data_IF_276036795234
#
_entry.id   IF_276036795234
#
_cell.length_a   1.000
_cell.length_b   1.000
_cell.length_c   1.000
_cell.angle_alpha   90.00
_cell.angle_beta   90.00
_cell.angle_gamma   90.00
#
_symmetry.space_group_name_H-M   'P 1'
#
loop_
_entity.id
_entity.type
_entity.pdbx_description
1 polymer ?
#
# COMPACT_ATOMS: atom_id res chain seq x y z
N UNK A 1 14.09 -42.69 -24.10
CA UNK A 1 14.23 -40.54 -23.95
C UNK A 1 13.31 -40.12 -23.74
N UNK A 2 13.03 -40.01 -22.23
CA UNK A 2 11.74 -39.93 -21.19
C UNK A 2 11.63 -38.72 -20.81
N UNK A 3 10.71 -37.94 -21.65
CA UNK A 3 10.70 -36.89 -21.25
C UNK A 3 9.83 -36.05 -20.04
N UNK A 4 9.98 -36.10 -18.92
CA UNK A 4 9.02 -36.32 -17.67
C UNK A 4 8.55 -34.52 -17.24
N UNK A 5 7.09 -34.34 -18.16
CA UNK A 5 6.55 -33.20 -17.58
C UNK A 5 6.18 -33.00 -16.12
N UNK A 6 6.48 -32.09 -15.27
CA UNK A 6 5.67 -32.16 -13.82
C UNK A 6 4.10 -31.42 -13.99
N UNK A 7 3.12 -32.10 -13.24
CA UNK A 7 2.14 -31.98 -12.78
C UNK A 7 1.78 -30.64 -12.90
N UNK A 8 0.81 -29.86 -13.58
CA UNK A 8 0.03 -29.17 -13.41
C UNK A 8 -1.43 -29.37 -12.56
N UNK A 9 -1.42 -28.28 -10.96
CA UNK A 9 -2.35 -28.62 -10.14
C UNK A 9 -3.28 -27.46 -10.50
N UNK A 10 -4.57 -28.31 -11.30
CA UNK A 10 -5.71 -27.07 -11.45
C UNK A 10 -6.73 -27.45 -10.08
N UNK A 11 -6.95 -25.84 -9.75
CA UNK A 11 -7.64 -25.42 -9.18
C UNK A 11 -9.02 -25.19 -9.36
N UNK A 12 -9.90 -26.56 -8.99
CA UNK A 12 -11.50 -26.35 -9.66
C UNK A 12 -12.27 -25.23 -8.55
N UNK A 13 -12.88 -24.58 -8.32
CA UNK A 13 -13.73 -23.19 -7.66
C UNK A 13 -15.21 -24.38 -7.88
N UNK A 14 -15.68 -24.82 -6.99
CA UNK A 14 -17.08 -25.34 -7.22
C UNK A 14 -18.19 -24.33 -7.49
N UNK A 15 -19.32 -24.59 -8.65
CA UNK A 15 -19.95 -23.73 -9.28
C UNK A 15 -21.13 -24.10 -7.69
N UNK A 16 -21.75 -22.97 -7.56
CA UNK A 16 -22.87 -22.65 -6.43
C UNK A 16 -23.99 -22.81 -7.10
N UNK A 17 -25.19 -23.44 -7.19
CA UNK A 17 -26.04 -23.57 -7.22
C UNK A 17 -27.16 -22.32 -6.67
N UNK A 18 -28.09 -21.56 -6.64
CA UNK A 18 -29.08 -20.98 -6.28
C UNK A 18 -29.74 -20.51 -7.32
N UNK A 19 -30.78 -21.54 -7.04
CA UNK A 19 -32.18 -21.65 -7.38
C UNK A 19 -32.99 -20.03 -7.41
N UNK A 20 -33.87 -20.13 -8.34
CA UNK A 20 -34.88 -18.80 -8.62
C UNK A 20 -35.98 -18.83 -7.51
N UNK A 21 -36.38 -17.59 -7.22
CA UNK A 21 -37.82 -17.26 -7.19
C UNK A 21 -38.07 -15.79 -6.32
N UNK A 22 -38.55 -14.93 -6.33
CA UNK A 22 -39.08 -13.50 -5.83
C UNK A 22 -38.98 -12.31 -6.00
N UNK A 23 -40.07 -12.34 -7.03
CA UNK A 23 -40.43 -10.80 -7.38
C UNK A 23 -40.42 -9.94 -6.25
N UNK A 24 -39.98 -8.92 -6.49
CA UNK A 24 -40.90 -7.76 -5.16
C UNK A 24 -39.87 -6.67 -5.43
N UNK A 25 -40.91 -5.62 -6.17
CA UNK A 25 -40.88 -3.86 -6.44
C UNK A 25 -39.47 -3.53 -5.69
N UNK A 26 -39.24 -2.08 -6.42
CA UNK A 26 -38.97 -1.05 -5.37
C UNK A 26 -38.01 -0.77 -4.42
N UNK A 27 -37.00 0.17 -5.28
CA UNK A 27 -36.47 1.16 -5.06
C UNK A 27 -34.80 1.64 -5.83
N UNK A 28 -34.75 3.17 -6.55
CA UNK A 28 -33.63 3.31 -7.51
C UNK A 28 -32.77 4.17 -6.24
N UNK A 29 -31.41 4.27 -6.03
CA UNK A 29 -30.99 5.28 -5.21
C UNK A 29 -30.85 6.22 -6.00
N UNK A 30 -31.20 7.51 -5.56
CA UNK A 30 -30.57 9.22 -6.02
C UNK A 30 -29.04 9.18 -5.96
N UNK A 31 -28.34 9.69 -7.01
CA UNK A 31 -27.03 9.82 -6.76
C UNK A 31 -26.98 11.26 -6.07
N UNK A 32 -25.87 11.66 -5.20
CA UNK A 32 -26.57 13.27 -5.30
C UNK A 32 -25.11 14.30 -5.97
N UNK A 33 -25.94 15.57 -5.67
CA UNK A 33 -25.58 16.51 -6.75
C UNK A 33 -24.07 17.00 -6.44
N UNK A 34 -23.46 17.09 -7.30
CA UNK A 34 -22.03 17.52 -6.84
C UNK A 34 -22.41 18.87 -7.74
N UNK A 35 -22.24 19.95 -6.61
CA UNK A 35 -22.20 21.26 -6.74
C UNK A 35 -20.71 21.72 -6.95
N UNK A 36 -19.91 21.83 -8.21
CA UNK A 36 -18.67 22.45 -8.65
C UNK A 36 -18.66 24.09 -8.44
N UNK A 37 -17.94 23.83 -7.30
CA UNK A 37 -17.31 25.35 -7.29
C UNK A 37 -16.32 26.39 -8.21
N UNK A 38 -16.58 26.50 -9.26
CA UNK A 38 -15.25 26.95 -10.37
C UNK A 38 -14.81 27.86 -9.72
N UNK A 39 -13.13 27.81 -8.76
CA UNK A 39 -12.53 28.86 -8.38
C UNK A 39 -11.07 28.41 -9.12
N UNK A 40 -10.73 29.58 -9.92
CA UNK A 40 -9.14 28.94 -10.18
C UNK A 40 -8.93 30.74 -10.37
N UNK A 41 -8.11 31.79 -9.70
CA UNK A 41 -7.52 32.84 -9.44
C UNK A 41 -6.51 33.35 -11.04
N UNK A 42 -7.00 34.18 -11.39
CA UNK A 42 -5.65 35.31 -12.42
C UNK A 42 -4.86 36.06 -11.58
N UNK A 43 -3.85 35.20 -11.77
CA UNK A 43 -2.45 35.37 -11.22
C UNK A 43 -1.68 36.87 -12.41
N UNK A 44 -1.47 37.97 -12.02
CA UNK A 44 -0.82 38.95 -12.51
C UNK A 44 -0.09 39.43 -11.87
N UNK A 45 1.52 39.35 -11.91
CA UNK A 45 2.57 39.96 -11.25
C UNK A 45 2.37 41.53 -11.97
N UNK A 46 2.50 42.77 -11.08
CA UNK A 46 2.09 44.27 -11.61
C UNK A 46 2.85 44.86 -10.26
N UNK A 47 4.60 44.79 -10.46
CA UNK A 47 5.60 46.03 -10.24
C UNK A 47 5.23 46.78 -11.12
N UNK A 48 4.64 48.18 -10.88
CA UNK A 48 5.02 49.53 -10.70
C UNK A 48 4.03 50.36 -10.48
N UNK A 49 4.25 50.91 -9.23
CA UNK A 49 4.13 52.00 -8.59
C UNK A 49 3.82 53.30 -10.27
N UNK A 50 2.30 53.87 -10.81
CA UNK A 50 2.02 55.48 -10.74
C UNK A 50 0.35 55.52 -11.08
N UNK A 51 0.28 56.25 -10.48
CA UNK A 51 -1.25 56.36 -10.62
C UNK A 51 -2.16 56.64 -11.64
N UNK A 52 -2.80 55.39 -12.22
CA UNK A 52 -3.73 55.72 -13.12
C UNK A 52 -5.48 55.18 -12.70
N UNK A 53 -6.33 56.10 -12.05
CA UNK A 53 -7.75 56.04 -11.97
C UNK A 53 -8.36 54.93 -13.28
N UNK A 54 -7.96 53.45 -13.66
CA UNK A 54 -8.97 52.97 -14.87
C UNK A 54 -10.18 52.34 -14.37
N UNK A 55 -10.93 53.11 -14.04
CA UNK A 55 -12.73 52.49 -14.19
C UNK A 55 -12.78 51.69 -15.07
N UNK A 56 -11.84 50.56 -15.41
CA UNK A 56 -11.84 49.80 -16.48
C UNK A 56 -14.17 49.36 -16.19
N UNK A 57 -14.53 49.35 -17.43
CA UNK A 57 -15.89 48.86 -17.25
C UNK A 57 -15.67 47.27 -17.54
N UNK A 58 -16.79 47.11 -16.04
CA UNK A 58 -16.91 45.12 -15.87
C UNK A 58 -17.10 44.53 -17.05
N UNK A 59 -15.93 43.41 -17.83
CA UNK A 59 -16.21 43.07 -18.91
C UNK A 59 -17.50 41.97 -18.64
N UNK A 60 -18.62 42.36 -19.62
CA UNK A 60 -19.99 41.76 -19.56
C UNK A 60 -19.78 40.39 -20.43
N UNK A 61 -19.47 38.88 -20.02
CA UNK A 61 -18.79 38.05 -20.44
C UNK A 61 -19.97 37.58 -21.29
N UNK A 62 -20.33 37.78 -22.85
CA UNK A 62 -21.39 36.98 -23.92
C UNK A 62 -22.04 35.74 -23.04
N UNK A 63 -23.03 35.94 -23.08
CA UNK A 63 -23.79 34.59 -22.46
C UNK A 63 -23.84 33.36 -23.65
N UNK A 64 -23.10 32.46 -23.56
CA UNK A 64 -23.11 31.46 -23.61
C UNK A 64 -24.34 30.78 -24.74
N UNK A 65 -23.83 30.50 -25.71
CA UNK A 65 -25.36 29.81 -25.84
C UNK A 65 -25.84 28.30 -25.71
N UNK A 66 -27.11 28.65 -25.67
CA UNK A 66 -27.50 27.77 -24.37
C UNK A 66 -27.68 26.21 -25.50
N UNK A 67 -27.37 25.42 -25.00
CA UNK A 67 -26.33 24.52 -25.59
C UNK A 67 -27.55 23.04 -24.63
N UNK A 68 -28.22 22.53 -25.35
CA UNK A 68 -28.94 20.96 -24.59
C UNK A 68 -27.86 20.64 -24.01
N UNK A 69 -27.52 20.17 -22.85
CA UNK A 69 -26.95 18.93 -22.22
C UNK A 69 -26.20 17.86 -23.01
N UNK A 70 -25.50 17.83 -23.52
CA UNK A 70 -25.27 16.70 -23.99
C UNK A 70 -25.19 15.58 -23.29
N UNK A 71 -25.83 14.19 -23.16
CA UNK A 71 -25.77 13.18 -21.89
C UNK A 71 -24.67 13.28 -21.73
N UNK A 72 -24.63 12.33 -20.36
CA UNK A 72 -23.18 11.93 -19.93
C UNK A 72 -22.70 10.58 -20.43
N UNK A 73 -21.14 11.21 -20.44
CA UNK A 73 -19.45 10.64 -21.31
C UNK A 73 -19.88 9.08 -21.17
N UNK A 74 -20.82 8.63 -19.72
CA UNK A 74 -20.50 7.65 -18.77
C UNK A 74 -21.23 5.92 -19.80
N UNK A 75 -20.49 5.60 -20.40
CA UNK A 75 -20.55 4.49 -20.92
C UNK A 75 -20.68 3.24 -19.89
N UNK A 76 -21.08 2.49 -19.93
CA UNK A 76 -20.87 1.33 -18.74
C UNK A 76 -20.26 0.17 -19.12
N UNK A 77 -19.63 -0.44 -17.98
CA UNK A 77 -18.44 -1.25 -18.52
C UNK A 77 -18.62 -2.21 -18.98
N UNK A 78 -19.72 -2.69 -19.11
CA UNK A 78 -20.38 -3.85 -19.47
C UNK A 78 -20.53 -3.85 -21.02
N UNK A 79 -20.26 -2.71 -21.60
CA UNK A 79 -21.44 -2.15 -22.86
C UNK A 79 -20.26 -2.89 -24.17
N UNK A 80 -20.54 -3.35 -25.14
CA UNK A 80 -20.07 -3.70 -26.68
C UNK A 80 -19.12 -2.39 -26.79
N UNK A 81 -19.65 -1.23 -26.30
CA UNK A 81 -19.14 0.30 -26.71
C UNK A 81 -17.51 0.42 -26.15
N UNK A 82 -17.54 -0.05 -24.52
CA UNK A 82 -16.79 0.08 -23.61
C UNK A 82 -15.17 -1.20 -24.34
N UNK A 83 -15.53 -2.00 -24.46
CA UNK A 83 -14.86 -3.54 -25.29
C UNK A 83 -13.95 -3.03 -26.25
N UNK A 84 -14.76 -2.39 -27.19
CA UNK A 84 -14.25 -2.09 -28.92
C UNK A 84 -13.17 -1.05 -28.55
N UNK A 85 -11.80 -1.64 -29.30
CA UNK A 85 -10.73 -0.62 -29.68
C UNK A 85 -11.19 0.51 -30.28
N UNK A 86 -11.14 1.38 -29.50
CA UNK A 86 -11.46 2.96 -29.75
C UNK A 86 -10.28 3.76 -30.41
N UNK A 87 -11.15 3.47 -32.30
CA UNK A 87 -10.08 4.20 -32.93
C UNK A 87 -9.73 6.01 -32.47
N UNK A 88 -9.27 6.14 -31.81
CA UNK A 88 -9.13 7.65 -31.63
C UNK A 88 -8.21 7.84 -32.80
N UNK A 89 -9.19 9.04 -33.59
CA UNK A 89 -8.15 9.30 -34.91
C UNK A 89 -7.74 10.53 -33.89
N UNK A 90 -6.33 11.05 -34.15
CA UNK A 90 -5.61 12.51 -32.95
C UNK A 90 -5.17 13.08 -33.98
N UNK A 91 -5.85 14.64 -34.45
CA UNK A 91 -5.52 15.37 -34.95
C UNK A 91 -3.84 15.18 -35.22
N UNK A 92 -3.48 15.78 -36.64
CA UNK A 92 -2.09 16.06 -36.28
C UNK A 92 -1.55 17.01 -35.10
N UNK A 93 -2.00 17.69 -34.90
CA UNK A 93 -2.16 19.03 -34.07
C UNK A 93 -2.28 18.74 -32.77
N UNK A 94 -2.94 17.50 -32.17
CA UNK A 94 -3.34 17.30 -30.92
C UNK A 94 -1.60 16.64 -30.12
N UNK A 95 -1.28 17.33 -29.20
CA UNK A 95 0.10 17.06 -28.49
C UNK A 95 -0.50 16.01 -27.97
N UNK A 96 -1.48 15.15 -27.79
CA UNK A 96 -1.10 13.32 -27.83
C UNK A 96 -0.82 12.29 -28.81
N UNK A 97 -0.74 13.11 -30.02
CA UNK A 97 -0.31 12.33 -30.85
C UNK A 97 1.67 12.72 -31.66
N UNK A 98 1.80 13.67 -30.41
CA UNK A 98 3.71 14.29 -29.84
C UNK A 98 4.38 13.41 -29.06
N UNK A 99 3.41 12.57 -28.11
CA UNK A 99 3.93 11.82 -27.25
C UNK A 99 4.21 10.29 -27.42
N UNK A 100 5.64 9.91 -27.76
CA UNK A 100 5.72 8.53 -27.17
C UNK A 100 4.95 7.46 -26.88
N UNK A 101 4.34 6.62 -27.09
CA UNK A 101 3.25 5.61 -26.48
C UNK A 101 3.77 4.68 -26.08
N UNK A 102 3.71 3.87 -24.98
CA UNK A 102 4.09 2.56 -24.54
C UNK A 102 3.01 1.82 -25.85
N UNK A 103 3.82 1.11 -25.78
CA UNK A 103 2.91 -0.17 -26.51
C UNK A 103 2.21 -0.99 -25.54
N UNK A 104 1.44 -1.74 -26.24
CA UNK A 104 0.73 -2.77 -25.13
C UNK A 104 1.66 -3.57 -24.70
N UNK A 105 2.73 -4.07 -25.20
CA UNK A 105 4.12 -5.41 -25.14
C UNK A 105 4.80 -4.52 -23.85
N UNK A 106 5.18 -2.97 -24.20
CA UNK A 106 6.01 -1.95 -23.12
C UNK A 106 5.29 -2.48 -21.93
N UNK A 107 3.84 -1.79 -21.83
CA UNK A 107 3.36 -1.87 -20.29
C UNK A 107 2.95 -3.32 -19.41
N UNK A 108 2.86 -4.13 -20.77
CA UNK A 108 2.84 -5.53 -19.72
C UNK A 108 4.55 -5.92 -19.13
N UNK A 109 5.77 -5.77 -20.04
CA UNK A 109 7.15 -5.37 -20.01
C UNK A 109 7.65 -4.97 -18.66
N UNK A 110 6.74 -3.89 -18.47
CA UNK A 110 7.00 -3.06 -17.21
C UNK A 110 6.21 -3.70 -16.28
N UNK A 111 4.91 -4.11 -16.40
CA UNK A 111 4.10 -4.66 -15.08
C UNK A 111 5.01 -6.03 -14.75
N UNK A 112 5.41 -6.79 -15.86
CA UNK A 112 6.69 -7.94 -15.45
C UNK A 112 7.63 -7.51 -14.88
N UNK A 113 8.40 -6.49 -14.69
CA UNK A 113 9.53 -5.73 -14.38
C UNK A 113 8.72 -5.33 -12.81
N UNK A 114 7.81 -4.42 -12.77
CA UNK A 114 7.92 -3.89 -11.15
C UNK A 114 7.15 -5.24 -10.51
N UNK A 115 6.50 -5.97 -11.02
CA UNK A 115 6.34 -7.43 -10.08
C UNK A 115 7.19 -8.22 -9.84
N UNK A 116 8.40 -8.02 -10.54
CA UNK A 116 9.48 -8.82 -10.45
C UNK A 116 10.65 -8.24 -9.16
N UNK A 117 10.80 -6.93 -9.45
CA UNK A 117 11.15 -6.28 -8.42
C UNK A 117 10.91 -6.39 -6.80
N UNK A 118 9.38 -5.87 -6.96
CA UNK A 118 8.53 -6.38 -5.99
C UNK A 118 9.00 -7.51 -5.01
N UNK A 119 8.86 -8.67 -5.70
CA UNK A 119 8.96 -10.03 -5.08
C UNK A 119 10.53 -10.01 -4.68
N UNK A 120 11.09 -9.17 -5.84
CA UNK A 120 12.71 -9.45 -5.24
C UNK A 120 12.92 -8.74 -3.77
N UNK A 121 12.07 -7.65 -3.36
CA UNK A 121 12.56 -6.95 -2.11
C UNK A 121 11.98 -7.74 -0.79
N UNK A 122 10.43 -8.64 -1.42
CA UNK A 122 10.05 -8.97 -0.55
C UNK A 122 10.71 -10.57 -0.42
N UNK A 123 11.34 -11.16 -0.74
CA UNK A 123 12.38 -12.07 -0.66
C UNK A 123 14.01 -11.67 0.27
N UNK A 124 14.52 -10.63 -0.48
CA UNK A 124 15.02 -9.89 0.22
C UNK A 124 14.76 -9.28 1.84
N UNK A 125 13.48 -8.86 2.04
CA UNK A 125 13.36 -8.78 3.60
C UNK A 125 12.87 -9.73 4.65
N UNK A 126 12.25 -10.99 4.06
CA UNK A 126 12.55 -12.26 4.50
C UNK A 126 13.52 -13.00 4.89
N UNK A 127 14.71 -12.61 3.88
CA UNK A 127 15.66 -13.31 4.58
C UNK A 127 16.75 -12.74 5.45
N UNK A 128 16.40 -11.57 5.23
CA UNK A 128 16.61 -10.12 6.73
C UNK A 128 16.02 -10.71 7.89
N UNK A 129 14.81 -11.02 8.09
CA UNK A 129 13.99 -11.19 8.84
C UNK A 129 14.70 -12.97 9.78
N UNK A 130 14.83 -13.57 8.51
CA UNK A 130 14.94 -14.69 9.13
C UNK A 130 16.42 -14.80 10.06
N UNK A 131 17.64 -13.81 9.29
CA UNK A 131 19.03 -14.29 9.55
C UNK A 131 18.47 -13.34 11.40
N UNK A 132 17.79 -12.37 11.09
CA UNK A 132 18.01 -11.67 12.20
C UNK A 132 16.67 -12.35 13.45
N UNK A 133 16.45 -13.56 13.33
CA UNK A 133 15.96 -14.56 14.05
C UNK A 133 16.62 -15.09 14.47
N UNK A 134 17.30 -15.83 13.64
CA UNK A 134 18.61 -17.23 14.09
C UNK A 134 19.68 -16.01 14.88
N UNK A 135 19.90 -15.27 14.81
CA UNK A 135 20.94 -13.89 15.55
C UNK A 135 20.25 -13.55 17.21
N UNK A 136 18.94 -13.63 17.07
CA UNK A 136 18.29 -13.29 18.38
C UNK A 136 17.95 -14.94 19.42
N UNK A 137 17.68 -15.95 18.35
CA UNK A 137 17.83 -17.09 18.90
C UNK A 137 18.98 -17.67 19.84
N UNK A 138 20.24 -17.23 18.78
CA UNK A 138 21.98 -17.70 19.63
C UNK A 138 21.72 -17.04 21.03
N UNK A 139 21.35 -15.61 20.78
CA UNK A 139 22.02 -14.50 22.02
C UNK A 139 20.53 -15.32 23.02
N UNK A 140 19.40 -15.68 22.97
CA UNK A 140 18.50 -16.17 23.77
C UNK A 140 19.45 -17.34 24.18
N UNK A 141 19.96 -18.16 23.96
CA UNK A 141 20.62 -19.56 24.76
C UNK A 141 21.16 -19.26 24.88
N UNK A 142 22.29 -18.25 24.92
CA UNK A 142 23.54 -17.79 25.69
C UNK A 142 23.20 -17.22 26.69
N UNK A 143 22.28 -16.17 26.63
CA UNK A 143 21.68 -15.37 27.87
C UNK A 143 20.65 -16.51 28.93
N UNK A 144 20.44 -17.58 28.51
CA UNK A 144 19.90 -18.60 29.41
C UNK A 144 21.06 -19.35 30.38
N UNK A 145 21.78 -19.33 29.34
CA UNK A 145 22.95 -20.47 29.87
C UNK A 145 23.96 -19.36 30.82
N UNK A 146 23.53 -18.43 30.84
CA UNK A 146 24.70 -17.08 31.33
C UNK A 146 23.58 -17.35 33.05
N UNK A 147 22.19 -16.69 32.92
CA UNK A 147 20.92 -16.96 33.68
C UNK A 147 21.42 -18.11 34.60
N UNK A 148 21.65 -19.43 33.95
CA UNK A 148 21.59 -20.33 34.65
C UNK A 148 22.51 -20.60 35.68
N UNK A 149 23.87 -20.05 35.56
CA UNK A 149 25.02 -20.04 36.10
C UNK A 149 25.40 -18.92 36.95
N UNK A 150 24.56 -18.07 37.12
CA UNK A 150 24.46 -16.76 37.51
C UNK A 150 23.30 -17.42 38.94
N UNK A 151 22.40 -17.93 38.78
CA UNK A 151 21.69 -18.80 39.46
C UNK A 151 22.71 -19.60 40.65
N UNK A 152 23.36 -20.47 39.86
CA UNK A 152 24.23 -21.31 40.52
C UNK A 152 25.04 -20.54 41.27
N UNK A 153 25.81 -19.48 40.63
CA UNK A 153 26.85 -18.82 41.24
C UNK A 153 26.07 -17.87 42.94
N UNK A 154 24.93 -17.36 42.55
CA UNK A 154 24.18 -16.98 43.68
C UNK A 154 23.36 -17.71 44.94
N UNK A 155 23.74 -19.05 44.61
CA UNK A 155 22.99 -20.31 45.20
C UNK A 155 24.42 -20.91 46.33
N UNK A 156 25.63 -20.61 45.34
CA UNK A 156 26.71 -21.23 46.27
C UNK A 156 27.15 -19.83 47.09
N UNK A 157 27.17 -19.07 46.90
CA UNK A 157 27.30 -17.80 47.75
C UNK A 157 26.56 -17.65 48.55
N UNK A 158 25.28 -18.18 48.38
CA UNK A 158 24.02 -18.49 49.90
C UNK A 158 24.15 -19.49 50.35
N UNK A 159 24.48 -20.64 50.40
CA UNK A 159 25.23 -21.51 51.27
C UNK A 159 26.31 -21.56 52.15
N UNK A 160 27.25 -21.20 50.97
CA UNK A 160 28.51 -20.69 52.07
C UNK A 160 28.41 -19.63 52.79
N UNK A 161 27.17 -18.40 52.75
CA UNK A 161 26.99 -17.62 53.73
C UNK A 161 26.38 -17.97 55.08
N UNK A 162 25.68 -18.77 54.89
CA UNK A 162 24.51 -19.94 55.33
C UNK A 162 25.23 -20.73 56.49
N UNK A 163 25.92 -21.42 56.25
CA UNK A 163 27.22 -22.57 56.72
C UNK A 163 28.11 -21.52 57.40
N UNK A 164 28.87 -20.65 56.80
CA UNK A 164 29.34 -19.40 57.27
C UNK A 164 28.91 -18.87 58.84
N UNK A 165 27.65 -18.44 58.86
CA UNK A 165 27.08 -18.06 60.23
C UNK A 165 26.54 -19.31 60.73
N UNK A 166 26.73 -20.65 60.55
CA UNK A 166 26.62 -21.56 61.22
C UNK A 166 27.81 -21.84 62.23
N UNK A 167 29.09 -22.17 61.19
CA UNK A 167 30.22 -22.02 61.77
C UNK A 167 30.96 -21.18 62.79
N UNK A 168 30.92 -19.66 62.50
CA UNK A 168 31.47 -18.56 62.84
C UNK A 168 30.75 -18.41 64.34
N UNK A 169 29.40 -18.56 64.87
CA UNK A 169 28.80 -18.06 66.27
C UNK A 169 28.71 -19.50 67.12
N UNK A 170 29.46 -20.37 66.33
CA UNK A 170 30.28 -21.81 67.51
C UNK A 170 31.75 -21.56 68.38
N UNK A 171 32.02 -20.49 67.89
CA UNK A 171 33.84 -20.19 68.47
C UNK A 171 34.25 -19.35 69.46
N UNK A 172 33.09 -18.13 70.03
CA UNK A 172 33.83 -17.35 70.36
C UNK A 172 32.63 -16.62 71.63
N UNK A 173 32.78 -17.60 72.71
CA UNK A 173 32.08 -16.93 74.56
C UNK A 173 32.21 -18.43 75.40
N UNK A 174 33.70 -18.49 75.72
CA UNK A 174 34.30 -19.08 77.01
C UNK A 174 35.55 -18.95 76.96
N UNK A 175 35.50 -17.75 77.91
CA UNK A 175 36.23 -17.31 78.42
C UNK A 175 36.61 -16.02 79.11
N UNK A 176 35.94 -15.80 80.43
CA UNK A 176 36.20 -14.88 81.78
C UNK A 176 34.71 -14.51 82.22
#
# INVERSE_FOLDING_TARGET
>A
MDDEQPPTSHITIPEEEAQGTGSQTASRPTAPAIERSDSSSTSSDGNTTHANTIHAPVPTRPRLPNRKSSGTIIVPRDSEEASRPIETRLDPGDVRAMSPRRTSEDLEQLGRQTRAEVRKHAKMLQDSLLMIFHRIQAVKEEHDKLDNNNKFLQKYIGDLMTTSKITSTGGGRGKK
#
